data_IF_689185399292
#
_entry.id   IF_689185399292
#
_cell.length_a   1.000
_cell.length_b   1.000
_cell.length_c   1.000
_cell.angle_alpha   90.00
_cell.angle_beta   90.00
_cell.angle_gamma   90.00
#
_symmetry.space_group_name_H-M   'P 1'
#
loop_
_entity.id
_entity.type
_entity.pdbx_description
1 polymer ?
#
# COMPACT_ATOMS: atom_id res chain seq x y z
N UNK A 1 23.15 -3.98 12.86
CA UNK A 1 23.29 -5.34 12.12
C UNK A 1 21.96 -5.87 11.81
N UNK A 2 21.27 -6.18 10.81
CA UNK A 2 20.60 -6.78 9.87
C UNK A 2 20.77 -8.07 9.50
N UNK A 3 21.08 -8.81 10.06
CA UNK A 3 20.82 -10.23 9.26
C UNK A 3 20.27 -10.65 8.08
N UNK A 4 21.04 -10.91 6.91
CA UNK A 4 20.68 -10.88 5.30
C UNK A 4 19.91 -12.26 5.78
N UNK A 5 18.33 -12.04 5.09
CA UNK A 5 17.54 -13.12 5.01
C UNK A 5 18.09 -14.58 4.28
N UNK A 6 17.77 -15.42 4.91
CA UNK A 6 18.22 -16.90 4.04
C UNK A 6 17.08 -16.82 2.54
N UNK A 7 17.45 -18.38 1.74
CA UNK A 7 16.86 -18.53 0.47
C UNK A 7 15.59 -19.03 1.01
N UNK A 8 15.33 -19.77 2.28
CA UNK A 8 13.98 -20.03 2.93
C UNK A 8 13.04 -18.63 3.06
N UNK A 9 13.74 -17.77 3.75
CA UNK A 9 12.89 -16.91 4.39
C UNK A 9 12.35 -15.90 3.03
N UNK A 10 13.73 -15.72 2.18
CA UNK A 10 13.39 -15.11 0.62
C UNK A 10 11.87 -15.50 -0.23
N UNK A 11 12.45 -17.19 0.00
CA UNK A 11 10.91 -17.96 -0.62
C UNK A 11 9.82 -17.80 -0.07
N UNK A 12 9.92 -17.45 1.16
CA UNK A 12 8.36 -17.43 2.02
C UNK A 12 7.96 -16.25 1.28
N UNK A 13 8.93 -15.13 1.79
CA UNK A 13 8.48 -13.51 1.22
C UNK A 13 8.24 -13.42 -0.16
N UNK A 14 8.70 -13.56 -1.15
CA UNK A 14 8.00 -13.74 -2.68
C UNK A 14 6.45 -14.80 -2.88
N UNK A 15 6.47 -15.82 -2.08
CA UNK A 15 5.15 -16.57 -2.23
C UNK A 15 4.15 -15.67 -1.35
N UNK A 16 4.63 -14.82 -0.45
CA UNK A 16 3.53 -13.86 0.47
C UNK A 16 3.14 -12.28 -0.39
N UNK A 17 4.12 -12.46 -1.73
CA UNK A 17 3.75 -11.15 -2.05
C UNK A 17 2.58 -11.64 -3.30
N UNK A 18 3.15 -12.97 -4.26
CA UNK A 18 2.39 -13.49 -5.11
C UNK A 18 1.44 -13.41 -4.63
N UNK A 19 0.88 -14.43 -3.36
CA UNK A 19 -0.42 -14.82 -2.65
C UNK A 19 -1.48 -13.18 -2.82
N UNK A 20 -0.89 -12.21 -1.90
CA UNK A 20 -1.43 -11.13 -2.19
C UNK A 20 -1.64 -10.25 -2.90
N UNK A 21 -0.96 -10.37 -4.17
CA UNK A 21 -1.35 -9.60 -5.75
C UNK A 21 -2.39 -10.90 -6.54
N UNK A 22 -2.31 -11.72 -6.03
CA UNK A 22 -3.57 -12.66 -6.94
C UNK A 22 -5.02 -12.29 -6.00
N UNK A 23 -4.88 -12.12 -4.59
CA UNK A 23 -5.94 -11.83 -3.93
C UNK A 23 -6.84 -9.82 -4.15
N UNK A 24 -5.73 -9.72 -4.30
CA UNK A 24 -6.15 -7.72 -4.68
C UNK A 24 -6.46 -7.87 -5.87
N UNK A 25 -5.99 -8.86 -7.07
CA UNK A 25 -6.73 -8.62 -8.49
C UNK A 25 -7.98 -9.46 -8.58
N UNK A 26 -8.16 -10.36 -8.18
CA UNK A 26 -9.59 -10.76 -7.43
C UNK A 26 -10.60 -10.13 -6.90
N UNK A 27 -10.11 -9.39 -6.29
CA UNK A 27 -10.83 -8.29 -5.37
C UNK A 27 -11.06 -8.74 -4.05
N UNK A 28 -10.84 -9.64 -3.49
CA UNK A 28 -10.53 -10.13 -2.06
C UNK A 28 -10.52 -8.70 -1.16
N UNK A 29 -8.97 -8.53 -1.04
CA UNK A 29 -8.55 -7.39 -0.39
C UNK A 29 -8.74 -5.55 -1.50
N UNK A 30 -9.66 -5.28 -1.95
CA UNK A 30 -9.74 -3.82 -2.41
C UNK A 30 -10.73 -2.75 -1.01
N UNK A 31 -9.98 -2.00 -0.90
CA UNK A 31 -10.40 -1.45 0.19
C UNK A 31 -11.53 -0.60 -0.51
N UNK A 32 -12.84 0.06 0.48
CA UNK A 32 -14.08 0.46 -0.41
C UNK A 32 -15.01 -0.03 -1.11
N UNK A 33 -15.46 -1.58 -0.73
CA UNK A 33 -16.84 -1.44 -0.54
C UNK A 33 -17.48 -1.26 0.65
N UNK A 34 -17.11 -0.27 1.30
CA UNK A 34 -17.67 0.13 3.32
C UNK A 34 -17.07 1.06 3.50
N UNK A 35 -17.71 2.40 3.69
CA UNK A 35 -16.83 3.41 4.27
C UNK A 35 -15.71 4.28 3.12
N UNK A 36 -16.54 5.92 3.12
CA UNK A 36 -17.69 6.29 3.54
C UNK A 36 -17.81 7.75 2.65
N UNK A 37 -18.66 6.85 1.73
CA UNK A 37 -19.37 8.08 0.59
C UNK A 37 -21.07 7.92 0.58
N UNK A 38 -21.23 7.97 2.34
CA UNK A 38 -22.98 7.67 1.62
C UNK A 38 -23.81 7.85 3.26
N UNK A 39 -23.21 8.91 3.85
CA UNK A 39 -24.20 9.80 5.15
C UNK A 39 -23.72 10.83 5.54
N UNK A 40 -23.17 11.50 4.49
CA UNK A 40 -23.26 13.38 4.59
C UNK A 40 -25.07 14.06 4.82
N UNK A 41 -25.56 13.64 5.62
CA UNK A 41 -26.78 13.56 5.80
C UNK A 41 -27.20 13.78 7.55
N UNK A 42 -27.56 15.06 8.23
CA UNK A 42 -27.54 16.23 8.96
C UNK A 42 -26.69 15.22 10.25
N UNK A 43 -25.90 14.78 10.61
CA UNK A 43 -24.93 14.06 11.85
C UNK A 43 -23.46 15.48 12.09
N UNK A 44 -23.19 15.43 11.09
CA UNK A 44 -22.13 16.66 10.44
C UNK A 44 -23.04 17.88 10.87
N UNK A 45 -24.33 18.66 10.86
CA UNK A 45 -24.79 19.63 11.23
C UNK A 45 -24.40 19.85 12.53
N UNK A 46 -24.07 18.92 14.21
CA UNK A 46 -24.66 19.49 15.11
C UNK A 46 -23.60 19.38 16.05
N UNK A 47 -22.27 19.44 15.11
CA UNK A 47 -20.75 19.82 15.88
C UNK A 47 -20.17 18.92 17.13
N UNK A 48 -21.58 17.65 17.22
CA UNK A 48 -21.08 16.76 18.62
C UNK A 48 -20.93 14.95 17.44
N UNK A 49 -19.63 14.89 17.10
CA UNK A 49 -19.08 13.43 16.54
C UNK A 49 -17.70 13.60 16.84
N UNK A 50 -17.70 12.92 18.16
CA UNK A 50 -16.18 12.18 18.21
C UNK A 50 -15.68 11.92 16.91
N UNK A 51 -15.07 11.86 15.97
CA UNK A 51 -14.73 10.76 14.83
C UNK A 51 -12.99 10.82 15.48
N UNK A 52 -13.02 9.99 15.83
CA UNK A 52 -11.68 9.08 16.68
C UNK A 52 -11.59 8.40 15.35
N UNK A 53 -12.06 8.29 14.22
CA UNK A 53 -12.05 7.63 12.91
C UNK A 53 -11.58 8.22 11.84
N UNK A 54 -10.61 9.48 11.74
CA UNK A 54 -10.49 10.21 10.58
C UNK A 54 -9.20 10.43 10.46
N UNK A 55 -7.76 9.05 11.22
CA UNK A 55 -7.00 9.14 10.87
C UNK A 55 -6.65 9.09 9.50
N UNK A 56 -6.04 9.49 8.60
CA UNK A 56 -5.59 9.08 7.24
C UNK A 56 -5.29 8.11 6.76
N UNK A 57 -5.31 7.28 6.07
CA UNK A 57 -4.55 5.95 5.71
C UNK A 57 -3.13 5.95 6.02
N UNK A 58 -2.33 7.13 5.55
CA UNK A 58 -1.19 7.62 5.65
C UNK A 58 -0.71 7.75 6.51
N UNK A 59 -1.40 7.93 7.76
CA UNK A 59 -1.24 8.21 9.43
C UNK A 59 -0.73 6.56 10.17
N UNK A 60 -1.36 5.69 9.42
CA UNK A 60 -1.29 4.20 9.85
C UNK A 60 0.09 3.96 8.94
N UNK A 61 0.27 4.33 7.50
CA UNK A 61 1.41 3.68 6.99
C UNK A 61 2.85 3.36 7.66
N UNK A 62 3.14 1.72 7.95
CA UNK A 62 4.57 2.07 8.22
C UNK A 62 6.05 2.49 7.65
N UNK A 63 5.40 3.27 6.65
CA UNK A 63 6.83 3.67 6.19
C UNK A 63 7.13 5.20 6.36
N UNK A 64 5.87 5.75 6.91
CA UNK A 64 6.14 7.34 7.55
C UNK A 64 7.49 6.53 8.58
N UNK A 65 7.61 5.78 9.17
CA UNK A 65 8.65 5.55 10.24
C UNK A 65 9.97 5.09 10.12
N UNK A 66 9.72 4.91 8.99
CA UNK A 66 11.25 4.25 8.06
C UNK A 66 11.96 5.71 7.19
N UNK A 67 13.52 5.63 6.69
CA UNK A 67 13.74 6.48 5.85
C UNK A 67 13.36 6.69 4.45
N UNK A 68 12.75 7.59 4.11
CA UNK A 68 11.90 7.80 3.03
C UNK A 68 12.41 7.90 1.60
N UNK A 69 14.19 7.69 1.84
CA UNK A 69 14.69 7.87 0.35
C UNK A 69 15.02 6.04 -0.56
N UNK A 70 14.08 5.28 0.46
CA UNK A 70 14.33 3.93 0.33
C UNK A 70 13.21 3.44 -0.28
N UNK A 71 12.21 4.50 -0.60
CA UNK A 71 10.58 4.10 -1.16
C UNK A 71 11.12 5.47 -2.58
N UNK A 72 11.78 6.33 -2.51
CA UNK A 72 11.88 6.77 -3.91
C UNK A 72 13.78 6.46 -4.57
N UNK A 73 14.24 5.66 -4.64
CA UNK A 73 15.01 4.81 -5.26
C UNK A 73 15.78 6.27 -6.38
N UNK A 74 16.80 6.33 -6.77
CA UNK A 74 17.04 7.33 -7.80
C UNK A 74 17.44 5.60 -8.52
N UNK A 75 17.98 6.69 -10.16
CA UNK A 75 17.61 5.73 -11.06
C UNK A 75 18.90 4.35 -10.58
N UNK A 76 18.57 3.17 -10.99
CA UNK A 76 18.81 1.62 -10.45
C UNK A 76 19.47 1.41 -9.07
N UNK A 77 18.40 2.71 -8.28
CA UNK A 77 18.42 2.23 -7.00
C UNK A 77 17.97 1.07 -6.45
N UNK A 78 18.20 0.34 -5.48
CA UNK A 78 17.20 -0.88 -4.74
C UNK A 78 16.12 -0.53 -4.07
N UNK A 79 15.18 -1.48 -4.67
CA UNK A 79 13.69 -1.27 -4.22
C UNK A 79 13.64 -2.25 -3.53
N UNK A 80 14.98 -3.21 -2.74
CA UNK A 80 14.43 -4.17 -1.75
C UNK A 80 13.78 -4.04 -0.77
N UNK A 81 14.50 -2.81 0.09
CA UNK A 81 13.90 -2.54 1.46
C UNK A 81 12.68 -2.33 1.95
N UNK A 82 12.48 -1.02 0.82
CA UNK A 82 11.21 -0.25 0.84
C UNK A 82 10.16 -1.37 0.52
N UNK A 83 10.37 -2.35 -0.41
CA UNK A 83 9.05 -3.26 -0.55
C UNK A 83 8.84 -4.40 0.60
N UNK A 84 10.10 -4.77 1.13
CA UNK A 84 10.00 -5.59 2.45
C UNK A 84 8.97 -5.05 3.66
N UNK A 85 9.23 -3.63 3.92
CA UNK A 85 8.55 -2.89 4.35
C UNK A 85 7.29 -2.27 4.44
N UNK A 86 6.91 -2.50 2.73
CA UNK A 86 5.43 -2.86 2.60
C UNK A 86 4.46 -3.94 2.86
N UNK A 87 5.51 -5.13 2.76
CA UNK A 87 4.54 -6.57 2.93
C UNK A 87 3.96 -6.36 4.51
N UNK A 88 5.04 -5.85 5.18
CA UNK A 88 4.33 -5.48 6.72
C UNK A 88 3.27 -4.64 7.23
N UNK A 89 2.91 -4.09 5.90
CA UNK A 89 2.04 -2.64 6.24
C UNK A 89 0.66 -3.00 6.03
N UNK A 90 -0.31 -2.38 6.95
CA UNK A 90 -1.42 -2.51 7.56
C UNK A 90 -2.26 -2.05 6.40
N UNK A 91 -2.15 -0.77 5.77
CA UNK A 91 -3.21 0.37 5.12
C UNK A 91 -2.41 -0.06 3.61
N UNK A 92 -1.39 -1.47 2.94
CA UNK A 92 -0.91 -1.55 1.83
C UNK A 92 -1.79 -1.71 0.46
N UNK A 93 -2.72 -2.10 1.01
CA UNK A 93 -3.87 -2.28 -0.07
C UNK A 93 -4.41 -0.43 -0.87
N UNK A 94 -4.85 0.47 0.85
CA UNK A 94 -5.49 1.46 0.59
C UNK A 94 -3.99 2.54 -0.16
N UNK A 95 -3.09 2.37 -0.22
CA UNK A 95 -1.63 2.70 -0.96
C UNK A 95 -1.83 2.22 -2.18
N UNK A 96 -1.96 1.23 -2.60
CA UNK A 96 -1.85 0.77 -3.64
C UNK A 96 -3.26 1.02 -4.48
N UNK A 97 -4.49 1.15 -4.08
CA UNK A 97 -5.43 2.08 -4.71
C UNK A 97 -5.15 3.19 -5.06
N UNK A 98 -4.57 4.17 -4.27
CA UNK A 98 -4.37 5.39 -4.25
C UNK A 98 -3.32 5.95 -5.46
N UNK A 99 -2.22 5.24 -5.48
CA UNK A 99 -1.56 5.01 -6.26
C UNK A 99 -1.86 5.08 -7.91
N UNK A 100 -2.90 3.45 -8.29
CA UNK A 100 -3.79 3.37 -8.77
C UNK A 100 -4.47 4.48 -9.51
N UNK A 101 -5.25 5.00 -8.99
CA UNK A 101 -6.34 6.13 -8.74
C UNK A 101 -5.47 7.40 -9.57
N UNK A 102 -4.65 8.25 -8.44
CA UNK A 102 -3.79 9.12 -8.57
C UNK A 102 -2.69 9.01 -9.87
N UNK A 103 -2.60 7.77 -10.57
CA UNK A 103 -1.30 7.52 -11.36
C UNK A 103 0.52 8.06 -10.94
N UNK A 104 0.13 7.44 -9.77
CA UNK A 104 1.87 7.55 -9.13
C UNK A 104 2.89 7.53 -9.84
N UNK A 105 3.71 8.12 -10.44
CA UNK A 105 4.89 7.64 -11.39
C UNK A 105 6.35 7.28 -10.78
N UNK A 106 6.23 7.74 -9.15
CA UNK A 106 7.46 7.24 -8.98
C UNK A 106 7.28 6.72 -7.54
N UNK A 107 8.62 5.65 -6.71
CA UNK A 107 8.41 5.46 -6.15
C UNK A 107 7.90 4.05 -5.95
N UNK A 108 7.68 3.48 -4.48
CA UNK A 108 7.59 2.08 -4.26
C UNK A 108 5.82 2.72 -3.49
N UNK A 109 4.70 1.97 -4.20
CA UNK A 109 3.29 2.25 -3.24
C UNK A 109 2.91 0.93 -3.60
N UNK A 110 2.32 0.59 -2.12
CA UNK A 110 1.66 -0.60 -1.76
C UNK A 110 2.77 -2.02 -2.26
N UNK A 111 3.97 -1.46 -2.10
CA UNK A 111 5.20 -2.70 -2.11
C UNK A 111 5.20 -3.08 -3.51
N UNK A 112 5.32 -2.18 -4.71
CA UNK A 112 4.86 -2.18 -6.13
C UNK A 112 5.69 -1.42 -6.78
N UNK A 113 6.79 -1.50 -7.53
CA UNK A 113 7.38 -0.24 -8.34
C UNK A 113 6.25 -0.10 -9.26
N UNK A 114 6.66 1.41 -10.22
CA UNK A 114 6.11 2.04 -11.10
C UNK A 114 5.66 0.87 -12.32
N UNK A 115 6.99 0.16 -12.74
CA UNK A 115 7.07 -0.61 -13.37
C UNK A 115 5.95 -1.72 -13.28
N UNK A 116 6.34 -2.34 -11.86
CA UNK A 116 4.83 -3.44 -11.55
C UNK A 116 3.64 -2.67 -11.57
N UNK A 117 3.21 -1.43 -11.11
CA UNK A 117 2.09 -0.88 -10.85
C UNK A 117 1.31 -1.12 -12.38
N UNK A 118 2.19 -0.40 -13.43
CA UNK A 118 2.23 -0.42 -15.16
C UNK A 118 1.79 -1.73 -15.33
N UNK A 119 1.95 -3.09 -14.92
CA UNK A 119 1.94 -4.30 -15.79
C UNK A 119 0.96 -4.49 -14.77
N UNK A 120 0.22 -4.56 -13.62
CA UNK A 120 -0.91 -4.47 -12.79
C UNK A 120 -2.24 -4.07 -13.34
N UNK A 121 -2.28 -2.65 -14.32
CA UNK A 121 -2.98 -1.88 -14.70
C UNK A 121 -3.69 -2.54 -16.22
N UNK A 122 -2.47 -3.18 -16.92
CA UNK A 122 -2.57 -4.00 -18.05
C UNK A 122 -3.42 -5.35 -17.64
N UNK A 123 -3.47 -5.62 -16.66
CA UNK A 123 -3.91 -6.86 -16.87
C UNK A 123 -5.27 -7.41 -16.00
N UNK A 124 -5.59 -5.91 -15.41
CA UNK A 124 -7.13 -5.66 -14.82
C UNK A 124 -7.68 -5.08 -15.91
N UNK A 125 -7.93 -4.53 -16.89
CA UNK A 125 -8.00 -4.27 -18.29
C UNK A 125 -8.40 -5.90 -19.26
#
# INVERSE_FOLDING_TARGET
MTRAPDDSERGRIVMAEVSWLSDYVSGAERPGRGAGAADQGLMGMLGMGLTDDIASWQERALCAETDPEAFFPEKGGSTREAKKICTGCEVKAECLEYALANDERFGIWGGLSERERRRLRRRAI
#
